data_IF_162521249359
#
_entry.id   IF_162521249359
#
_cell.length_a   1.000
_cell.length_b   1.000
_cell.length_c   1.000
_cell.angle_alpha   90.00
_cell.angle_beta   90.00
_cell.angle_gamma   90.00
#
_symmetry.space_group_name_H-M   'P 1'
#
loop_
_entity.id
_entity.type
_entity.pdbx_description
1 polymer ?
#
# COMPACT_ATOMS: atom_id res chain seq x y z
N UNK A 1 -2.88 -3.68 1.84
CA UNK A 1 -3.39 -1.54 1.63
C UNK A 1 -3.21 -1.39 -0.07
N UNK A 2 -4.22 -0.88 -0.40
CA UNK A 2 -3.89 -0.56 -2.02
C UNK A 2 -4.51 -1.74 -3.03
N UNK A 3 -5.43 -2.43 -2.22
CA UNK A 3 -6.07 -3.91 -3.39
C UNK A 3 -6.37 -3.90 -4.34
N UNK A 4 -6.99 -2.64 -5.49
CA UNK A 4 -7.58 -2.68 -6.63
C UNK A 4 -8.49 -3.60 -6.25
N UNK A 5 -8.79 -3.93 -7.58
CA UNK A 5 -9.61 -4.99 -8.08
C UNK A 5 -8.82 -6.42 -8.37
N UNK A 6 -8.34 -6.64 -8.18
CA UNK A 6 -7.17 -7.55 -8.48
C UNK A 6 -6.93 -8.26 -9.67
N UNK A 7 -5.94 -9.55 -10.33
CA UNK A 7 -6.43 -10.22 -9.82
C UNK A 7 -4.70 -10.40 -8.89
N UNK A 8 -3.82 -9.33 -8.65
CA UNK A 8 -2.34 -9.51 -8.13
C UNK A 8 -2.75 -9.54 -6.25
N UNK A 9 -4.01 -8.94 -6.21
CA UNK A 9 -4.44 -8.83 -4.76
C UNK A 9 -4.05 -10.41 -3.82
N UNK A 10 -4.95 -11.25 -4.80
CA UNK A 10 -5.36 -12.94 -4.62
C UNK A 10 -4.00 -13.73 -4.62
N UNK A 11 -3.32 -13.53 -5.32
CA UNK A 11 -2.00 -13.81 -5.48
C UNK A 11 -0.76 -13.53 -4.21
N UNK A 12 -1.07 -11.93 -4.05
CA UNK A 12 -0.45 -11.76 -2.90
C UNK A 12 -0.96 -12.48 -1.75
N UNK A 13 -2.08 -12.31 -1.34
CA UNK A 13 -2.62 -12.87 -0.11
C UNK A 13 -2.39 -14.58 -0.14
N UNK A 14 -2.72 -15.25 -1.30
CA UNK A 14 -2.52 -16.64 -1.14
C UNK A 14 -0.82 -16.69 -0.60
N UNK A 15 -0.05 -16.19 -1.37
CA UNK A 15 1.22 -16.50 -0.61
C UNK A 15 1.87 -16.04 0.82
N UNK A 16 0.80 -15.00 1.13
CA UNK A 16 0.92 -14.75 2.97
C UNK A 16 0.33 -15.71 3.48
N UNK A 17 -0.41 -16.37 3.14
CA UNK A 17 -0.96 -17.52 3.77
C UNK A 17 -0.72 -18.76 4.06
N UNK A 18 -0.37 -18.79 2.69
CA UNK A 18 -0.05 -20.26 2.36
C UNK A 18 1.94 -20.46 3.16
N UNK A 19 2.32 -19.38 3.20
CA UNK A 19 3.78 -18.91 3.91
C UNK A 19 3.67 -19.12 5.69
N UNK A 20 2.22 -18.40 6.30
CA UNK A 20 2.05 -18.97 7.35
C UNK A 20 1.43 -19.61 7.85
N UNK A 21 0.29 -20.46 7.27
CA UNK A 21 0.31 -22.30 7.22
C UNK A 21 1.35 -23.10 7.25
N UNK A 22 2.15 -23.21 6.50
CA UNK A 22 3.61 -23.34 6.58
C UNK A 22 3.67 -23.42 7.53
N UNK A 23 4.34 -22.58 8.04
CA UNK A 23 5.15 -22.21 9.17
C UNK A 23 4.54 -22.50 11.01
N UNK A 24 3.16 -22.34 10.61
CA UNK A 24 1.98 -23.42 11.73
C UNK A 24 2.40 -24.95 11.88
N UNK A 25 2.10 -25.48 10.74
CA UNK A 25 2.36 -26.58 10.32
C UNK A 25 3.96 -27.58 10.31
N UNK A 26 5.09 -26.99 10.04
CA UNK A 26 6.38 -27.22 10.67
C UNK A 26 6.85 -26.75 12.18
N UNK A 27 5.99 -26.11 13.22
CA UNK A 27 6.14 -26.13 14.45
C UNK A 27 5.11 -26.71 15.04
N UNK A 28 4.24 -27.24 14.45
CA UNK A 28 3.17 -27.60 15.25
C UNK A 28 2.92 -29.20 14.89
N UNK A 29 3.03 -30.27 15.68
CA UNK A 29 2.99 -31.56 14.99
C UNK A 29 1.69 -32.06 15.11
N UNK A 30 0.44 -31.46 15.96
CA UNK A 30 -0.83 -31.44 15.41
C UNK A 30 -1.63 -30.47 13.97
N UNK A 31 -1.95 -30.99 12.66
CA UNK A 31 -2.70 -30.24 11.91
C UNK A 31 -4.11 -30.09 12.63
N UNK A 32 -5.01 -30.34 13.86
CA UNK A 32 -5.73 -29.88 14.95
C UNK A 32 -6.01 -28.20 15.18
N UNK A 33 -4.65 -27.88 15.01
CA UNK A 33 -4.27 -26.29 15.62
C UNK A 33 -4.21 -25.32 14.36
N UNK A 34 -4.03 -25.40 13.03
CA UNK A 34 -4.13 -24.38 12.12
C UNK A 34 -5.33 -23.37 12.80
N UNK A 35 -4.48 -21.68 12.31
CA UNK A 35 -5.07 -20.93 12.83
C UNK A 35 -6.26 -20.53 11.69
N UNK A 36 -7.71 -19.83 12.02
CA UNK A 36 -8.24 -19.15 10.88
C UNK A 36 -7.84 -18.14 10.37
N UNK A 37 -7.60 -17.80 9.06
CA UNK A 37 -7.26 -16.78 8.56
C UNK A 37 -8.75 -15.57 8.44
N UNK A 38 -8.61 -14.55 8.98
CA UNK A 38 -9.31 -13.30 8.44
C UNK A 38 -8.31 -12.23 7.30
N UNK A 39 -8.55 -12.14 6.08
CA UNK A 39 -8.30 -11.17 5.41
C UNK A 39 -8.75 -10.03 5.56
N UNK A 40 -8.78 -8.78 5.32
CA UNK A 40 -9.05 -7.60 4.81
C UNK A 40 -7.99 -6.89 4.03
N UNK A 41 -9.12 -6.76 2.63
CA UNK A 41 -8.50 -5.77 1.68
C UNK A 41 -9.59 -4.36 1.77
N UNK A 42 -8.01 -3.84 1.86
CA UNK A 42 -8.42 -2.81 2.10
C UNK A 42 -8.19 -1.50 0.26
N UNK A 43 -8.82 -0.90 0.26
CA UNK A 43 -8.59 0.57 -1.04
C UNK A 43 -9.50 1.65 -0.33
N UNK A 44 -9.49 2.62 -1.76
CA UNK A 44 -10.36 3.71 -1.55
C UNK A 44 -12.21 3.56 -1.34
N UNK A 45 -12.20 3.94 -0.67
CA UNK A 45 -14.00 4.26 -0.78
C UNK A 45 -14.97 3.88 -2.21
N UNK A 46 -13.59 4.48 -2.65
CA UNK A 46 -14.44 4.94 -4.47
C UNK A 46 -13.97 3.47 -5.04
N UNK A 47 -13.33 2.36 -4.68
CA UNK A 47 -12.98 1.23 -5.27
C UNK A 47 -13.88 0.43 -6.03
N UNK A 48 -13.79 0.16 -6.92
CA UNK A 48 -15.06 -1.29 -7.39
C UNK A 48 -14.84 -2.52 -6.27
N UNK A 49 -15.49 -2.47 -5.02
CA UNK A 49 -15.46 -3.60 -4.21
C UNK A 49 -16.27 -4.60 -4.79
N UNK A 50 -17.47 -4.17 -6.10
CA UNK A 50 -18.08 -5.26 -6.06
C UNK A 50 -17.02 -6.33 -7.20
N UNK A 51 -17.01 -5.81 -8.24
CA UNK A 51 -15.65 -6.68 -8.90
C UNK A 51 -14.66 -7.33 -8.04
N UNK A 52 -14.10 -6.57 -7.39
CA UNK A 52 -13.17 -7.29 -6.39
C UNK A 52 -13.62 -8.91 -5.65
N UNK A 53 -15.21 -8.73 -5.12
CA UNK A 53 -15.67 -9.74 -4.30
C UNK A 53 -16.24 -10.56 -5.38
N UNK A 54 -16.53 -9.97 -6.67
CA UNK A 54 -17.23 -11.20 -7.33
C UNK A 54 -16.31 -12.18 -8.48
N UNK A 55 -14.83 -11.38 -8.20
CA UNK A 55 -13.72 -12.10 -8.85
C UNK A 55 -12.56 -12.77 -7.48
N UNK A 56 -13.29 -13.07 -6.02
CA UNK A 56 -12.44 -13.64 -5.14
C UNK A 56 -12.27 -15.24 -5.69
N UNK A 57 -11.31 -16.20 -5.13
CA UNK A 57 -10.96 -17.39 -5.54
C UNK A 57 -11.97 -17.96 -4.70
N UNK A 58 -12.65 -19.21 -5.32
CA UNK A 58 -14.03 -19.97 -4.48
C UNK A 58 -13.81 -20.71 -3.65
N UNK A 59 -12.62 -21.59 -4.18
CA UNK A 59 -11.51 -22.52 -2.98
C UNK A 59 -10.98 -21.42 -2.02
N UNK A 60 -11.20 -21.08 -1.51
CA UNK A 60 -10.30 -20.35 -0.69
C UNK A 60 -10.33 -20.70 1.22
N UNK A 61 -9.41 -21.01 2.02
CA UNK A 61 -9.05 -21.24 3.01
C UNK A 61 -8.60 -19.98 4.10
N UNK A 62 -9.25 -19.28 3.81
CA UNK A 62 -9.78 -17.76 4.52
C UNK A 62 -10.52 -17.00 4.50
N UNK A 63 -11.16 -16.19 5.48
CA UNK A 63 -12.19 -15.09 5.52
C UNK A 63 -11.85 -13.98 4.93
N UNK A 64 -12.80 -13.04 4.17
CA UNK A 64 -12.14 -11.76 3.65
C UNK A 64 -13.32 -11.08 4.18
N UNK A 65 -12.39 -9.90 4.31
CA UNK A 65 -13.47 -8.24 4.22
C UNK A 65 -12.67 -7.48 3.86
N UNK A 66 -13.98 -6.55 3.34
CA UNK A 66 -13.51 -5.41 2.65
C UNK A 66 -13.27 -3.96 3.47
N UNK A 67 -12.25 -2.96 3.40
CA UNK A 67 -12.02 -2.06 3.97
C UNK A 67 -12.24 -0.80 3.62
N UNK A 68 -12.71 -0.26 3.28
CA UNK A 68 -13.12 1.01 2.35
C UNK A 68 -12.13 2.18 3.46
N UNK A 69 -10.95 2.97 2.46
CA UNK A 69 -10.57 4.13 3.30
C UNK A 69 -9.32 4.33 2.69
N UNK A 70 -8.80 5.81 2.92
CA UNK A 70 -7.15 5.93 2.90
C UNK A 70 -6.74 4.92 3.63
N UNK A 71 -4.96 4.76 3.40
CA UNK A 71 -4.22 3.85 4.18
C UNK A 71 -3.37 4.92 4.80
N UNK A 72 -3.27 6.23 4.10
CA UNK A 72 -2.55 6.93 5.08
C UNK A 72 -3.03 6.90 6.19
N UNK A 73 -4.34 7.23 6.72
CA UNK A 73 -5.49 7.30 7.82
C UNK A 73 -5.31 5.74 8.94
N UNK A 74 -5.54 5.97 10.06
CA UNK A 74 -5.87 4.44 11.05
C UNK A 74 -7.76 4.35 10.34
N UNK A 75 -7.37 2.92 10.03
CA UNK A 75 -8.45 2.07 9.68
C UNK A 75 -8.78 0.68 9.96
N UNK A 76 -8.15 -0.07 11.64
CA UNK A 76 -8.40 -1.01 12.37
C UNK A 76 -8.11 -0.58 13.92
N UNK A 77 -8.99 -0.83 14.62
CA UNK A 77 -8.45 -1.05 15.93
C UNK A 77 -7.31 -1.25 16.25
N UNK A 78 -6.68 -1.42 17.58
CA UNK A 78 -5.25 -1.11 18.22
C UNK A 78 -5.33 -2.73 18.23
N UNK A 79 -3.54 -3.03 17.82
CA UNK A 79 -2.95 -4.81 17.87
C UNK A 79 -4.24 -5.60 17.32
N UNK A 80 -4.92 -5.34 16.21
CA UNK A 80 -5.40 -6.71 15.27
C UNK A 80 -4.98 -6.84 14.33
N UNK A 81 -4.06 -6.32 13.73
CA UNK A 81 -3.19 -7.13 12.70
C UNK A 81 -1.84 -7.56 12.62
N UNK A 82 -1.80 -8.96 12.13
CA UNK A 82 -0.85 -9.58 12.16
C UNK A 82 0.48 -9.27 10.81
N UNK A 83 -0.23 -8.99 10.07
CA UNK A 83 0.63 -9.03 8.75
C UNK A 83 -0.27 -7.91 8.29
N UNK A 84 0.48 -7.03 7.64
CA UNK A 84 0.21 -5.85 6.60
C UNK A 84 1.40 -6.04 5.46
N UNK A 85 0.30 -5.51 4.63
CA UNK A 85 1.05 -5.55 2.86
C UNK A 85 0.87 -4.83 2.30
N UNK A 86 1.69 -4.18 1.82
CA UNK A 86 1.14 -3.02 0.28
C UNK A 86 2.44 -3.10 -0.58
N UNK A 87 1.28 -3.31 -1.79
CA UNK A 87 2.28 -3.42 -3.27
C UNK A 87 2.12 -2.40 -4.16
N UNK A 88 2.67 -1.19 -4.83
CA UNK A 88 2.49 -0.48 -5.52
C UNK A 88 0.93 0.59 -5.13
N UNK A 89 0.69 1.01 -4.09
CA UNK A 89 -0.02 1.55 -3.73
C UNK A 89 0.82 3.10 -2.67
N UNK A 90 1.81 2.97 -2.44
CA UNK A 90 2.57 3.86 -1.06
C UNK A 90 2.82 5.19 -2.38
N UNK A 91 3.26 5.01 -3.62
CA UNK A 91 3.82 5.79 -4.31
C UNK A 91 2.73 7.16 -4.48
N UNK A 92 1.50 7.03 -4.57
CA UNK A 92 -0.07 7.98 -4.50
C UNK A 92 0.06 8.35 -3.15
N UNK A 93 0.74 9.67 -3.58
CA UNK A 93 0.32 11.14 -2.52
C UNK A 93 -0.97 10.91 -2.06
N UNK A 94 -1.01 11.36 -0.79
CA UNK A 94 -2.68 11.41 -0.10
C UNK A 94 -3.34 13.05 -0.75
N UNK A 95 -2.31 13.68 -1.59
CA UNK A 95 -2.65 14.97 -1.95
C UNK A 95 -1.52 15.39 -3.29
N UNK A 96 -1.80 15.90 -3.90
CA UNK A 96 -0.85 17.30 -4.44
C UNK A 96 -0.63 18.43 -3.80
N UNK A 97 1.06 18.36 -3.28
CA UNK A 97 2.01 19.32 -2.62
C UNK A 97 1.42 20.99 -2.93
N UNK A 98 0.78 21.57 -2.07
CA UNK A 98 0.16 22.65 -2.87
C UNK A 98 0.97 23.68 -3.02
N UNK A 99 2.55 23.76 -2.85
CA UNK A 99 3.19 24.70 -3.29
C UNK A 99 4.05 24.48 -4.74
N UNK A 100 3.23 23.13 -5.25
CA UNK A 100 3.30 22.34 -7.20
C UNK A 100 2.38 23.37 -8.05
N UNK A 101 1.23 23.95 -7.09
CA UNK A 101 -0.19 24.03 -7.36
C UNK A 101 -0.08 26.26 -7.90
N UNK A 102 0.94 26.53 -6.80
CA UNK A 102 0.66 27.90 -6.37
C UNK A 102 1.85 28.69 -7.49
N UNK A 103 0.93 29.64 -8.37
CA UNK A 103 1.58 29.90 -9.30
C UNK A 103 2.79 31.27 -8.79
N UNK A 104 3.07 31.57 -7.75
CA UNK A 104 3.81 32.38 -6.75
C UNK A 104 4.75 32.18 -6.06
N UNK A 105 4.82 30.28 -5.83
CA UNK A 105 5.89 29.90 -5.53
C UNK A 105 7.12 29.29 -6.52
N UNK A 106 7.99 29.10 -5.53
CA UNK A 106 9.18 28.30 -7.01
C UNK A 106 9.16 27.36 -7.08
N UNK A 107 8.11 26.28 -6.41
CA UNK A 107 7.81 25.41 -6.80
C UNK A 107 6.95 24.95 -7.62
N UNK A 108 6.44 26.05 -8.64
CA UNK A 108 5.11 26.20 -9.28
C UNK A 108 6.07 25.23 -10.79
N UNK A 109 4.65 24.00 -10.88
CA UNK A 109 5.14 23.06 -11.38
C UNK A 109 4.84 23.52 -13.14
N UNK A 110 5.12 24.64 -13.47
CA UNK A 110 4.17 25.43 -15.07
C UNK A 110 4.42 24.06 -15.85
N UNK A 111 3.47 23.88 -16.54
CA UNK A 111 3.51 23.37 -17.97
C UNK A 111 3.64 21.74 -17.57
N UNK A 112 4.05 20.91 -16.75
CA UNK A 112 4.23 19.13 -16.32
C UNK A 112 3.14 18.86 -15.35
N UNK A 113 3.05 17.71 -15.28
CA UNK A 113 2.01 16.95 -14.27
C UNK A 113 2.56 16.26 -13.60
N UNK A 114 3.92 15.97 -13.55
CA UNK A 114 4.47 15.55 -11.86
C UNK A 114 5.84 16.16 -12.17
N UNK A 115 7.18 15.83 -11.24
CA UNK A 115 8.14 16.59 -11.12
C UNK A 115 9.30 15.84 -11.98
N UNK A 116 8.97 14.72 -13.01
CA UNK A 116 10.23 14.63 -14.04
C UNK A 116 10.90 16.23 -14.66
N UNK A 117 12.13 16.24 -14.72
CA UNK A 117 12.71 17.37 -15.35
C UNK A 117 12.37 18.76 -14.71
N UNK A 118 11.79 18.96 -13.42
CA UNK A 118 11.41 19.92 -12.50
C UNK A 118 12.53 20.50 -11.70
N UNK A 119 12.19 21.78 -11.59
CA UNK A 119 13.24 22.73 -10.77
C UNK A 119 13.62 21.50 -9.20
N UNK A 120 14.34 21.60 -8.83
CA UNK A 120 14.85 21.66 -7.55
C UNK A 120 13.74 21.34 -6.41
N UNK A 121 13.12 22.94 -6.27
CA UNK A 121 11.84 22.86 -5.32
C UNK A 121 10.68 22.32 -5.68
N UNK A 122 10.48 21.57 -6.59
CA UNK A 122 9.26 21.22 -6.97
C UNK A 122 9.46 19.84 -6.63
N UNK A 123 10.59 19.15 -7.03
CA UNK A 123 10.99 18.07 -6.56
C UNK A 123 11.18 17.67 -4.81
N UNK A 124 11.55 18.84 -4.20
CA UNK A 124 11.49 18.85 -2.72
C UNK A 124 9.77 18.65 -2.66
N UNK A 125 9.19 19.77 -3.32
CA UNK A 125 7.65 20.24 -2.70
C UNK A 125 7.07 18.13 -2.73
N UNK A 126 7.07 17.34 -3.90
CA UNK A 126 6.97 15.87 -3.82
C UNK A 126 7.49 15.40 -2.80
N UNK A 127 9.03 15.06 -2.63
CA UNK A 127 8.93 14.68 -1.54
C UNK A 127 9.11 14.63 -0.52
N UNK A 128 8.70 16.00 -0.06
CA UNK A 128 7.95 16.34 1.63
C UNK A 128 6.63 15.95 1.79
N UNK A 129 5.69 16.17 0.29
CA UNK A 129 4.66 15.56 1.23
C UNK A 129 4.75 14.06 0.81
N UNK A 130 5.85 12.99 0.19
CA UNK A 130 5.31 11.66 -0.04
C UNK A 130 6.20 11.43 1.58
N UNK A 131 7.55 12.04 2.62
CA UNK A 131 7.61 11.93 3.64
C UNK A 131 6.73 12.17 4.54
N UNK A 132 5.59 13.09 4.70
CA UNK A 132 4.36 13.42 5.49
C UNK A 132 3.84 11.90 5.90
N UNK A 133 3.42 11.71 3.98
CA UNK A 133 2.19 10.93 3.81
C UNK A 133 2.84 9.37 4.11
N UNK A 134 4.14 9.34 3.84
CA UNK A 134 4.57 8.16 4.94
C UNK A 134 4.79 7.86 6.13
N UNK A 135 4.92 9.18 6.87
CA UNK A 135 4.84 8.91 8.35
C UNK A 135 3.76 8.43 9.17
N UNK A 136 2.44 9.65 8.36
CA UNK A 136 1.19 9.41 8.69
C UNK A 136 0.61 7.50 8.51
N UNK A 137 1.09 7.14 6.99
CA UNK A 137 0.88 5.69 7.06
C UNK A 137 1.69 4.67 8.30
N UNK A 138 2.65 5.02 8.18
CA UNK A 138 3.74 4.32 9.29
C UNK A 138 3.09 4.36 11.24
N UNK A 139 2.33 6.07 11.37
CA UNK A 139 2.43 6.10 12.69
C UNK A 139 0.91 5.51 12.72
N UNK A 140 -0.26 5.60 11.52
CA UNK A 140 -1.28 4.44 11.45
C UNK A 140 -0.86 3.46 11.74
N UNK A 141 -0.12 2.15 10.94
CA UNK A 141 -0.14 1.05 11.18
C UNK A 141 0.80 0.71 12.34
N UNK A 142 1.45 1.50 13.24
CA UNK A 142 2.01 1.42 14.47
C UNK A 142 1.42 0.88 15.56
N UNK A 143 0.22 1.81 15.01
CA UNK A 143 -0.95 1.77 15.98
C UNK A 143 -1.73 0.55 16.13
N UNK A 144 -2.22 -0.06 15.08
CA UNK A 144 -2.96 -1.38 14.03
C UNK A 144 -2.28 -2.76 14.40
N UNK A 145 -0.87 -2.64 14.12
CA UNK A 145 -0.13 -4.17 13.97
C UNK A 145 0.02 -4.14 15.59
N UNK A 146 -0.29 -5.56 15.55
CA UNK A 146 0.40 -6.28 17.00
C UNK A 146 1.54 -6.25 17.26
N UNK A 147 2.20 -6.18 18.30
CA UNK A 147 3.94 -6.61 18.90
C UNK A 147 4.28 -7.81 18.22
N UNK A 148 5.33 -7.66 17.43
CA UNK A 148 5.79 -8.72 16.59
C UNK A 148 5.30 -9.00 15.34
N UNK A 149 4.24 -8.08 15.21
CA UNK A 149 3.82 -8.49 13.61
C UNK A 149 4.65 -7.40 12.47
N UNK A 150 4.30 -7.96 11.33
CA UNK A 150 5.37 -7.62 9.81
C UNK A 150 4.39 -6.55 9.08
N UNK A 151 5.57 -5.67 8.94
CA UNK A 151 4.87 -4.67 7.17
C UNK A 151 5.56 -4.97 6.81
N UNK A 152 4.96 -5.40 5.37
CA UNK A 152 5.27 -6.14 3.58
C UNK A 152 5.30 -5.04 2.80
N UNK A 153 6.48 -3.86 2.50
CA UNK A 153 6.24 -2.52 1.54
C UNK A 153 6.71 -3.13 -0.12
N UNK A 154 6.58 -3.18 -1.21
CA UNK A 154 7.05 -3.03 -2.61
C UNK A 154 6.89 -1.74 -3.04
N UNK A 155 7.27 -0.98 -2.86
CA UNK A 155 7.29 0.09 -3.54
C UNK A 155 8.11 0.85 -4.98
N UNK A 156 7.60 1.28 -6.16
CA UNK A 156 8.43 1.89 -7.20
C UNK A 156 9.42 2.96 -6.16
N UNK A 157 10.58 2.34 -6.39
CA UNK A 157 11.40 3.29 -6.17
C UNK A 157 12.82 3.78 -7.11
N UNK A 158 13.21 5.03 -6.76
CA UNK A 158 14.71 4.92 -7.83
C UNK A 158 16.05 5.60 -6.94
N UNK A 159 16.64 5.06 -7.77
CA UNK A 159 18.67 4.81 -7.22
C UNK A 159 18.70 6.39 -7.59
N UNK A 160 19.38 6.46 -6.35
CA UNK A 160 20.36 7.74 -6.25
C UNK A 160 20.93 8.29 -7.12
N UNK A 161 21.58 6.99 -8.28
CA UNK A 161 22.45 7.42 -9.71
C UNK A 161 21.31 8.15 -10.98
N UNK A 162 20.19 7.58 -10.62
CA UNK A 162 19.46 8.06 -11.61
C UNK A 162 18.52 9.32 -11.71
N UNK A 163 18.58 10.41 -12.49
CA UNK A 163 18.26 11.51 -12.50
C UNK A 163 16.70 11.46 -12.68
N UNK A 164 16.20 12.41 -12.08
CA UNK A 164 14.80 12.60 -11.52
C UNK A 164 14.17 12.80 -13.12
N UNK A 165 14.70 12.76 -14.49
CA UNK A 165 14.33 12.97 -15.68
C UNK A 165 14.30 11.75 -15.84
N UNK A 166 14.30 10.36 -15.20
CA UNK A 166 14.22 9.19 -16.12
C UNK A 166 13.03 8.29 -15.02
N UNK A 167 12.53 8.89 -14.15
CA UNK A 167 11.16 8.51 -13.34
C UNK A 167 10.08 7.64 -14.23
N UNK A 168 10.44 6.02 -14.00
CA UNK A 168 9.71 5.38 -15.13
C UNK A 168 8.25 5.20 -14.43
N UNK A 169 7.23 6.15 -15.42
CA UNK A 169 6.20 5.41 -16.00
C UNK A 169 6.32 4.24 -16.71
N UNK A 170 6.57 3.20 -16.24
CA UNK A 170 6.12 1.64 -16.88
C UNK A 170 5.00 2.14 -17.64
N UNK A 171 5.22 1.84 -18.89
CA UNK A 171 3.91 2.14 -19.75
C UNK A 171 3.14 0.64 -19.38
N UNK A 172 2.61 1.09 -18.57
CA UNK A 172 0.61 0.08 -18.56
C UNK A 172 -0.23 0.89 -19.44
N UNK A 173 -0.04 0.99 -20.45
CA UNK A 173 -1.55 0.43 -21.22
C UNK A 173 -1.58 -0.03 -22.21
#
# INVERSE_FOLDING_TARGET
MGCSVGPNTFVAVQNIVEAVLNKYQSQEHDHSSLPELQVFLNDHALNDFNTLFKSLPPNRNYYVAGMPGSFHGRLFPTDSLHIVHTSYALQWLSQVPKEVEDVSSPAWNKGRIHYSSSADQTVKAYADQFAGDLDCFLHARAQEVVRGGLIILMVPGRTDSSPHTRVFFQHFI
#
